data_IF_633085114011
#
_entry.id   IF_633085114011
#
_cell.length_a   1.000
_cell.length_b   1.000
_cell.length_c   1.000
_cell.angle_alpha   90.00
_cell.angle_beta   90.00
_cell.angle_gamma   90.00
#
_symmetry.space_group_name_H-M   'P 1'
#
loop_
_entity.id
_entity.type
_entity.pdbx_description
1 polymer ?
#
# COMPACT_ATOMS: atom_id res chain seq x y z
N UNK A 1 -3.80 -7.21 4.89
CA UNK A 1 -2.31 -7.41 4.90
C UNK A 1 -1.63 -8.38 4.09
N UNK A 2 -2.26 -9.52 3.09
CA UNK A 2 -1.45 -10.33 2.59
C UNK A 2 -1.26 -9.46 1.12
N UNK A 3 -2.59 -8.69 0.75
CA UNK A 3 -2.38 -7.48 -0.34
C UNK A 3 -1.04 -6.50 -0.21
N UNK A 4 -0.69 -6.01 0.67
CA UNK A 4 0.25 -4.89 0.95
C UNK A 4 1.52 -5.15 0.47
N UNK A 5 1.89 -6.78 1.52
CA UNK A 5 3.45 -6.47 1.27
C UNK A 5 4.10 -7.02 -0.09
N UNK A 6 3.30 -7.14 -1.52
CA UNK A 6 3.86 -7.48 -2.41
C UNK A 6 3.62 -5.95 -3.43
N UNK A 7 2.41 -5.42 -3.54
CA UNK A 7 2.77 -3.91 -3.75
C UNK A 7 3.53 -3.43 -4.31
N UNK A 8 4.04 -3.29 -2.71
CA UNK A 8 5.64 -2.69 -2.84
C UNK A 8 7.18 -2.71 -4.10
N UNK A 9 6.40 -4.58 -3.88
CA UNK A 9 7.86 -5.44 -4.75
C UNK A 9 7.88 -5.87 -6.25
N UNK A 10 6.32 -5.97 -6.70
CA UNK A 10 6.30 -6.47 -8.17
C UNK A 10 4.93 -7.08 -8.40
N UNK A 11 4.02 -6.60 -7.43
CA UNK A 11 2.33 -7.10 -7.32
C UNK A 11 2.31 -8.76 -7.83
N UNK A 12 0.76 -9.08 -7.59
CA UNK A 12 0.23 -10.54 -8.18
C UNK A 12 -0.34 -9.69 -9.12
N UNK A 13 -1.02 -10.74 -10.22
CA UNK A 13 -1.90 -10.88 -11.49
C UNK A 13 -3.11 -10.34 -11.04
N UNK A 14 -3.51 -9.99 -11.81
CA UNK A 14 -5.18 -9.23 -11.32
C UNK A 14 -5.84 -10.64 -11.01
N UNK A 15 -5.75 -11.84 -11.89
CA UNK A 15 -6.65 -13.02 -11.44
C UNK A 15 -6.77 -13.07 -9.42
N UNK A 16 -5.38 -13.01 -9.16
CA UNK A 16 -5.36 -13.22 -7.66
C UNK A 16 -6.04 -11.91 -6.87
N UNK A 17 -5.91 -10.84 -7.29
CA UNK A 17 -6.87 -9.68 -6.55
C UNK A 17 -8.38 -10.33 -6.67
N UNK A 18 -9.29 -10.53 -7.80
CA UNK A 18 -10.48 -11.06 -8.18
C UNK A 18 -11.12 -12.46 -7.31
N UNK A 19 -9.80 -13.01 -7.56
CA UNK A 19 -10.15 -14.57 -6.42
C UNK A 19 -10.20 -14.03 -5.16
N UNK A 20 -9.07 -13.22 -4.44
CA UNK A 20 -9.39 -12.67 -3.16
C UNK A 20 -10.50 -12.17 -3.11
N UNK A 21 -10.69 -10.90 -4.20
CA UNK A 21 -12.23 -10.19 -3.43
C UNK A 21 -13.70 -11.05 -3.63
N UNK A 22 -13.61 -11.92 -4.30
CA UNK A 22 -14.62 -13.10 -4.76
C UNK A 22 -14.95 -13.70 -3.51
N UNK A 23 -13.65 -14.33 -2.49
CA UNK A 23 -14.22 -14.97 -1.42
C UNK A 23 -14.04 -14.13 0.03
N UNK A 24 -13.44 -12.47 0.42
CA UNK A 24 -12.83 -11.97 0.60
C UNK A 24 -13.17 -10.84 0.72
N UNK A 25 -14.26 -10.09 0.37
CA UNK A 25 -14.67 -8.68 -0.24
C UNK A 25 -14.08 -7.69 0.41
N UNK A 26 -13.16 -6.94 -0.04
CA UNK A 26 -12.84 -5.72 0.88
C UNK A 26 -14.06 -4.83 1.47
N UNK A 27 -13.61 -4.79 2.81
CA UNK A 27 -15.07 -3.37 3.48
C UNK A 27 -14.60 -2.05 2.88
N UNK A 28 -15.96 -1.15 2.92
CA UNK A 28 -15.21 0.18 2.51
C UNK A 28 -14.28 0.51 2.87
N UNK A 29 -13.28 1.44 2.38
CA UNK A 29 -12.12 1.98 2.63
C UNK A 29 -10.81 1.81 2.56
N UNK A 30 -11.06 0.26 1.97
CA UNK A 30 -9.81 -0.75 1.65
C UNK A 30 -8.73 0.09 1.13
N UNK A 31 -8.33 0.57 0.08
CA UNK A 31 -7.74 1.31 -1.11
C UNK A 31 -7.24 2.06 0.02
N UNK A 32 -7.85 3.70 0.99
CA UNK A 32 -7.36 4.10 2.31
C UNK A 32 -6.34 3.50 2.47
N UNK A 33 -6.45 2.36 3.32
CA UNK A 33 -6.24 1.61 4.77
C UNK A 33 -5.04 0.78 4.01
N UNK A 34 -5.31 0.34 2.87
CA UNK A 34 -4.05 -0.22 1.92
C UNK A 34 -3.03 0.73 1.96
N UNK A 35 -3.11 2.12 2.01
CA UNK A 35 -1.61 2.92 1.98
C UNK A 35 -1.14 3.34 3.14
N UNK A 36 -1.90 3.22 4.15
CA UNK A 36 -1.13 3.31 5.41
C UNK A 36 -0.55 1.95 5.65
N UNK A 37 -0.73 0.78 5.13
CA UNK A 37 -0.27 -0.20 5.21
C UNK A 37 1.07 -0.16 4.31
N UNK A 38 1.11 0.39 3.71
CA UNK A 38 2.26 0.81 2.49
C UNK A 38 3.32 1.86 2.82
N UNK A 39 2.91 2.53 3.76
CA UNK A 39 3.97 3.49 4.07
C UNK A 39 4.67 2.90 5.39
N UNK A 40 3.94 2.17 6.05
CA UNK A 40 4.71 1.39 7.13
C UNK A 40 5.76 0.75 6.45
N UNK A 41 5.46 -0.17 5.48
CA UNK A 41 6.74 -0.77 4.55
C UNK A 41 8.09 -0.20 4.23
N UNK A 42 7.13 0.95 3.87
CA UNK A 42 8.33 1.86 3.10
C UNK A 42 9.27 2.15 4.28
N UNK A 43 8.72 2.94 5.26
CA UNK A 43 9.24 3.56 6.39
C UNK A 43 10.13 2.42 6.88
N UNK A 44 10.04 1.43 7.27
CA UNK A 44 10.86 -0.02 7.31
C UNK A 44 12.04 0.00 6.34
N UNK A 45 11.88 0.06 4.77
CA UNK A 45 12.62 0.02 3.81
C UNK A 45 13.77 1.07 3.90
N UNK A 46 13.09 2.51 4.01
CA UNK A 46 13.92 3.77 4.20
C UNK A 46 14.89 3.54 5.29
N UNK A 47 14.17 3.13 6.57
CA UNK A 47 15.13 2.59 7.76
C UNK A 47 16.40 1.99 7.33
N UNK A 48 16.26 0.44 6.57
CA UNK A 48 17.26 -0.45 6.33
C UNK A 48 17.94 -0.05 5.32
N UNK A 49 17.82 0.50 4.16
CA UNK A 49 18.18 0.52 2.82
C UNK A 49 18.65 2.45 2.69
N UNK A 50 18.34 2.80 3.06
CA UNK A 50 18.74 4.34 3.30
C UNK A 50 17.39 5.51 2.18
N UNK A 51 18.34 6.02 1.55
CA UNK A 51 17.32 7.46 0.99
C UNK A 51 16.40 7.02 -0.57
N UNK A 52 17.14 5.91 -1.23
CA UNK A 52 16.38 5.42 -2.08
C UNK A 52 14.80 5.19 -1.74
N UNK A 53 14.27 4.94 -0.80
CA UNK A 53 12.81 4.92 -0.56
C UNK A 53 12.28 6.51 0.07
N UNK A 54 13.10 7.43 0.44
CA UNK A 54 12.67 8.77 0.40
C UNK A 54 11.03 9.01 0.23
N UNK A 55 11.89 9.16 -1.35
CA UNK A 55 10.65 9.59 -1.81
C UNK A 55 9.40 9.01 -2.01
N UNK A 56 9.46 7.70 -2.25
CA UNK A 56 8.03 6.47 -2.16
C UNK A 56 7.66 7.00 -0.64
N UNK A 57 8.21 6.97 0.01
CA UNK A 57 7.67 7.21 1.68
C UNK A 57 6.64 8.94 1.34
N UNK A 58 7.57 9.78 0.79
CA UNK A 58 7.05 10.98 0.75
C UNK A 58 5.53 10.84 0.33
N UNK A 59 5.46 10.55 -1.25
CA UNK A 59 4.50 10.03 -2.08
C UNK A 59 3.35 9.56 -0.90
N UNK A 60 3.41 8.22 -0.56
CA UNK A 60 2.49 7.44 0.11
C UNK A 60 2.01 8.31 1.05
N UNK A 61 2.92 9.60 1.68
CA UNK A 61 2.17 10.49 2.83
C UNK A 61 1.41 11.60 2.22
N UNK A 62 1.39 12.02 0.60
CA UNK A 62 0.84 13.04 0.22
C UNK A 62 -0.39 12.29 -0.44
N UNK A 63 -0.31 11.02 -0.65
CA UNK A 63 -1.56 10.49 -0.96
C UNK A 63 -3.26 10.35 0.10
N UNK A 64 -1.92 9.78 1.23
CA UNK A 64 -2.86 9.91 2.70
C UNK A 64 -3.84 10.91 3.01
N UNK A 65 -2.67 12.25 2.47
CA UNK A 65 -2.95 13.90 3.29
C UNK A 65 -4.15 14.07 2.08
N UNK A 66 -4.08 13.82 0.80
CA UNK A 66 -5.61 14.36 -0.24
C UNK A 66 -6.11 13.62 -0.10
N UNK A 67 -6.37 12.26 0.48
CA UNK A 67 -7.90 11.91 0.48
C UNK A 67 -8.79 12.13 2.02
N UNK A 68 -7.97 12.57 2.60
CA UNK A 68 -8.46 13.13 3.98
C UNK A 68 -9.35 14.73 3.51
N UNK A 69 -9.34 15.46 2.71
CA UNK A 69 -10.00 16.57 1.86
C UNK A 69 -11.65 16.62 1.46
N UNK A 70 -11.56 15.60 1.64
CA UNK A 70 -13.72 15.29 1.43
C UNK A 70 -14.60 14.87 2.48
#
# INVERSE_FOLDING_TARGET
MISVLQTVFGGFTSEFYDAYNKHYPLAKGASYRLEFYRLYLLMVHLLKFGEMYRDSVTHSMDKILQDTTD
#
